data_IF_686439172419
#
_entry.id   IF_686439172419
#
_cell.length_a   1.000
_cell.length_b   1.000
_cell.length_c   1.000
_cell.angle_alpha   90.00
_cell.angle_beta   90.00
_cell.angle_gamma   90.00
#
_symmetry.space_group_name_H-M   'P 1'
#
loop_
_entity.id
_entity.type
_entity.pdbx_description
1 polymer ?
#
# COMPACT_ATOMS: atom_id res chain seq x y z
N UNK A 1 18.22 -33.70 -24.23
CA UNK A 1 18.58 -32.93 -23.77
C UNK A 1 18.57 -32.44 -23.11
N UNK A 2 17.95 -32.00 -23.35
CA UNK A 2 17.65 -31.60 -22.84
C UNK A 2 17.27 -31.26 -22.37
N UNK A 3 17.70 -31.21 -23.21
CA UNK A 3 16.78 -30.58 -21.96
C UNK A 3 16.81 -29.86 -21.49
N UNK A 4 17.02 -29.90 -21.88
CA UNK A 4 16.94 -29.01 -21.43
C UNK A 4 17.38 -28.52 -20.79
N UNK A 5 17.40 -28.82 -20.98
CA UNK A 5 16.71 -27.84 -20.45
C UNK A 5 16.62 -27.80 -20.27
N UNK A 6 16.70 -27.46 -20.11
CA UNK A 6 16.09 -26.78 -19.46
C UNK A 6 16.44 -26.73 -19.05
N UNK A 7 16.23 -26.58 -19.68
CA UNK A 7 15.92 -26.01 -17.97
C UNK A 7 16.45 -25.55 -18.12
N UNK A 8 16.39 -25.36 -18.08
CA UNK A 8 16.28 -25.08 -17.32
C UNK A 8 16.50 -24.30 -16.88
N UNK A 9 16.57 -23.90 -17.12
CA UNK A 9 16.39 -23.56 -16.39
C UNK A 9 16.14 -23.37 -15.57
N UNK A 10 16.00 -23.32 -15.61
CA UNK A 10 16.01 -23.09 -14.87
C UNK A 10 15.85 -22.99 -13.96
N UNK A 11 15.72 -23.62 -13.67
CA UNK A 11 15.79 -23.27 -12.93
C UNK A 11 16.94 -22.90 -12.30
N UNK A 12 17.04 -22.47 -12.13
CA UNK A 12 17.56 -21.96 -11.39
C UNK A 12 17.50 -21.45 -10.61
N UNK A 13 16.96 -21.03 -10.72
CA UNK A 13 17.13 -20.46 -9.95
C UNK A 13 16.91 -20.37 -8.56
N UNK A 14 17.12 -20.47 -8.43
CA UNK A 14 17.15 -21.01 -7.66
C UNK A 14 17.56 -20.85 -6.77
N UNK A 15 17.26 -21.01 -5.81
CA UNK A 15 17.57 -21.51 -5.12
C UNK A 15 18.15 -20.59 -3.76
N UNK A 16 17.72 -19.82 -4.17
CA UNK A 16 17.80 -18.66 -2.71
C UNK A 16 16.65 -17.89 -1.88
N UNK A 17 15.81 -18.94 -1.38
CA UNK A 17 14.79 -18.35 -0.78
C UNK A 17 14.35 -17.45 -0.27
N UNK A 18 15.28 -16.53 0.36
CA UNK A 18 15.31 -14.86 1.04
C UNK A 18 15.57 -14.12 -0.09
N UNK A 19 16.17 -14.51 -1.14
CA UNK A 19 15.79 -13.70 -2.19
C UNK A 19 15.26 -13.49 -3.28
N UNK A 20 14.81 -14.71 -3.37
CA UNK A 20 13.42 -15.07 -3.89
C UNK A 20 12.48 -14.68 -3.67
N UNK A 21 12.79 -13.97 -1.80
CA UNK A 21 10.97 -13.49 -1.94
C UNK A 21 10.73 -12.07 -1.58
N UNK A 22 12.42 -11.63 -2.03
CA UNK A 22 12.58 -10.06 -1.59
C UNK A 22 12.13 -10.14 -3.25
N UNK A 23 12.52 -10.73 -4.27
CA UNK A 23 12.53 -10.10 -5.74
C UNK A 23 10.76 -10.40 -5.86
N UNK A 24 10.52 -11.34 -5.17
CA UNK A 24 8.79 -11.46 -5.50
C UNK A 24 8.17 -10.29 -5.17
N UNK A 25 8.61 -9.86 -4.01
CA UNK A 25 7.85 -8.58 -3.51
C UNK A 25 7.99 -7.20 -4.15
N UNK A 26 9.63 -6.99 -4.84
CA UNK A 26 9.94 -6.33 -5.24
C UNK A 26 8.81 -6.43 -6.62
N UNK A 27 8.95 -7.46 -7.29
CA UNK A 27 7.40 -7.30 -8.44
C UNK A 27 6.41 -7.20 -8.35
N UNK A 28 5.56 -7.39 -7.00
CA UNK A 28 4.88 -6.62 -6.67
C UNK A 28 4.43 -5.16 -6.80
N UNK A 29 5.74 -4.83 -6.07
CA UNK A 29 5.29 -3.36 -5.99
C UNK A 29 5.90 -2.67 -7.25
N UNK A 30 6.16 -2.99 -8.29
CA UNK A 30 6.62 -2.59 -9.12
C UNK A 30 5.72 -2.70 -9.84
N UNK A 31 4.60 -3.68 -10.01
CA UNK A 31 3.18 -4.48 -10.84
C UNK A 31 2.03 -3.33 -10.33
N UNK A 32 2.11 -2.74 -8.77
CA UNK A 32 0.93 -1.84 -8.24
C UNK A 32 1.91 -0.46 -8.77
N UNK A 33 2.87 -0.40 -8.82
CA UNK A 33 3.66 1.23 -9.53
C UNK A 33 3.23 1.35 -10.89
N UNK A 34 3.40 0.55 -11.99
CA UNK A 34 3.08 0.35 -13.52
C UNK A 34 1.65 0.28 -13.51
N UNK A 35 1.06 -0.22 -12.78
CA UNK A 35 -0.66 -0.16 -12.94
C UNK A 35 -1.10 -0.18 -12.08
N UNK A 36 -1.26 0.78 -11.54
CA UNK A 36 -2.47 1.11 -9.67
C UNK A 36 -3.22 1.24 -10.08
N UNK A 37 -4.05 -0.19 -9.21
CA UNK A 37 -5.31 -0.36 -8.96
C UNK A 37 -5.96 1.01 -8.31
N UNK A 38 -7.78 1.11 -8.90
CA UNK A 38 -8.64 2.10 -8.85
C UNK A 38 -7.97 3.33 -8.68
N UNK A 39 -6.99 3.93 -9.83
CA UNK A 39 -5.85 5.03 -9.63
C UNK A 39 -7.47 6.03 -10.66
N UNK A 40 -8.34 6.35 -10.11
CA UNK A 40 -9.37 7.24 -10.68
C UNK A 40 -9.83 8.24 -9.79
N UNK A 41 -10.76 9.33 -10.04
CA UNK A 41 -11.78 9.46 -9.14
C UNK A 41 -12.93 9.02 -9.25
N UNK A 42 -13.72 8.99 -8.20
CA UNK A 42 -14.76 8.47 -7.59
C UNK A 42 -15.89 9.34 -7.54
N UNK A 43 -16.51 9.66 -8.49
CA UNK A 43 -17.72 10.68 -8.83
C UNK A 43 -19.02 10.28 -7.60
N UNK A 44 -19.10 9.21 -7.01
CA UNK A 44 -19.50 8.70 -6.00
C UNK A 44 -19.32 8.96 -4.47
N UNK A 45 -18.15 9.08 -4.74
CA UNK A 45 -17.71 9.33 -2.90
C UNK A 45 -18.22 10.46 -2.40
N UNK A 46 -18.72 9.67 -1.35
CA UNK A 46 -19.06 10.73 0.04
C UNK A 46 -17.62 11.40 1.12
N UNK A 47 -16.78 10.51 0.98
CA UNK A 47 -15.52 11.09 1.97
C UNK A 47 -14.22 11.29 0.85
N UNK A 48 -13.38 12.42 1.18
CA UNK A 48 -12.46 12.14 0.60
C UNK A 48 -11.42 12.24 1.63
N UNK A 49 -10.05 12.39 1.50
CA UNK A 49 -8.92 12.46 2.51
C UNK A 49 -7.73 12.43 1.73
N UNK A 50 -6.85 13.85 1.67
CA UNK A 50 -5.84 13.84 1.57
C UNK A 50 -4.31 13.58 2.33
N UNK A 51 -3.75 13.63 1.54
CA UNK A 51 -2.29 13.44 2.40
C UNK A 51 -0.84 14.07 1.57
N UNK A 52 -0.75 14.86 2.41
CA UNK A 52 0.84 15.07 1.40
C UNK A 52 2.53 14.76 2.91
N UNK A 53 3.67 14.05 1.58
CA UNK A 53 4.94 14.37 2.28
C UNK A 53 5.88 15.26 1.72
N UNK A 54 6.10 16.15 2.57
CA UNK A 54 6.74 17.55 1.67
C UNK A 54 8.44 17.22 1.70
N UNK A 55 8.73 15.99 2.30
CA UNK A 55 10.42 15.50 1.80
C UNK A 55 10.36 15.31 0.54
N UNK A 56 9.43 14.42 0.31
CA UNK A 56 9.74 13.55 -0.73
C UNK A 56 8.39 14.20 -2.35
N UNK A 57 7.64 14.90 -1.88
CA UNK A 57 7.05 15.61 -2.57
C UNK A 57 5.62 14.79 -2.97
N UNK A 58 5.60 13.55 -2.18
CA UNK A 58 4.12 12.64 -2.40
C UNK A 58 3.36 13.60 -2.22
N UNK A 59 1.61 13.23 -3.19
CA UNK A 59 0.46 13.64 -2.73
C UNK A 59 0.10 12.76 -3.35
N UNK A 60 -0.87 12.47 -1.99
CA UNK A 60 -2.10 11.66 -2.55
C UNK A 60 -3.99 12.30 -2.05
N UNK A 61 -4.65 11.97 -2.63
CA UNK A 61 -6.50 11.89 -2.68
C UNK A 61 -7.27 10.81 -2.88
N UNK A 62 -7.84 10.79 -1.45
CA UNK A 62 -8.45 9.00 -1.45
C UNK A 62 -9.49 9.37 -1.48
N UNK A 63 -10.33 8.48 -2.32
CA UNK A 63 -12.08 8.93 -2.38
C UNK A 63 -12.18 7.44 -2.29
N UNK A 64 -13.31 7.67 -1.01
CA UNK A 64 -14.45 7.02 -0.28
C UNK A 64 -15.62 7.14 -0.27
N UNK A 65 -16.42 5.85 -0.99
CA UNK A 65 -18.20 5.72 -0.95
C UNK A 65 -18.10 4.99 -0.12
N UNK A 66 -18.61 5.58 0.97
CA UNK A 66 -19.56 4.61 2.55
C UNK A 66 -20.91 4.38 1.91
N UNK A 67 -21.37 3.41 2.06
CA UNK A 67 -22.61 3.07 2.55
C UNK A 67 -22.99 2.39 3.96
N UNK A 68 -23.54 3.68 4.78
CA UNK A 68 -23.26 3.36 6.03
C UNK A 68 -22.42 3.30 7.14
N UNK A 69 -21.66 2.07 7.47
CA UNK A 69 -20.37 1.85 7.84
C UNK A 69 -19.20 1.20 7.08
N UNK A 70 -19.54 0.59 5.83
CA UNK A 70 -19.52 -0.06 4.77
C UNK A 70 -18.51 0.26 3.78
N UNK A 71 -17.08 0.03 3.43
CA UNK A 71 -16.52 0.95 2.08
C UNK A 71 -17.52 -0.11 1.14
N UNK A 72 -17.95 0.77 0.19
CA UNK A 72 -18.26 0.25 -0.73
C UNK A 72 -17.18 0.16 -1.72
N UNK A 73 -16.47 1.11 -1.85
CA UNK A 73 -15.79 1.51 -2.96
C UNK A 73 -14.80 2.57 -2.79
N UNK A 74 -13.39 2.36 -3.31
CA UNK A 74 -12.25 3.78 -2.79
C UNK A 74 -11.28 3.49 -4.15
N UNK A 75 -10.89 4.74 -3.92
CA UNK A 75 -10.18 4.77 -5.19
C UNK A 75 -9.11 5.91 -5.22
N UNK A 76 -7.99 6.50 -5.81
CA UNK A 76 -7.20 7.47 -5.25
C UNK A 76 -6.45 7.90 -6.68
N UNK A 77 -5.74 9.39 -6.27
CA UNK A 77 -4.96 10.00 -7.52
C UNK A 77 -3.76 10.77 -6.42
N UNK A 78 -2.99 10.47 -7.19
CA UNK A 78 -1.75 11.76 -6.76
C UNK A 78 -0.73 11.37 -7.11
N UNK A 79 1.07 11.62 -7.15
CA UNK A 79 1.73 11.36 -7.31
C UNK A 79 3.07 11.13 -6.17
N UNK A 80 4.04 10.47 -6.63
CA UNK A 80 4.59 10.04 -5.81
C UNK A 80 5.96 9.23 -6.29
N UNK A 81 6.88 8.79 -5.37
CA UNK A 81 8.01 7.97 -5.68
C UNK A 81 6.74 6.21 -5.81
N UNK A 82 7.58 5.48 -6.25
CA UNK A 82 7.36 3.99 -6.90
C UNK A 82 6.01 2.93 -5.15
N UNK A 83 7.04 3.67 -4.40
CA UNK A 83 6.61 2.80 -3.11
C UNK A 83 4.94 3.52 -2.72
N UNK A 84 4.84 5.32 -2.68
CA UNK A 84 4.03 5.69 -2.47
C UNK A 84 2.66 4.99 -3.17
N UNK A 85 2.72 5.18 -4.66
CA UNK A 85 1.82 4.32 -5.25
C UNK A 85 1.83 3.05 -5.51
N UNK A 86 2.48 2.29 -5.26
CA UNK A 86 2.27 0.55 -4.91
C UNK A 86 1.50 0.56 -3.20
N UNK A 87 1.72 1.24 -2.67
CA UNK A 87 1.24 1.43 -1.33
C UNK A 87 -0.26 1.31 -1.40
N UNK A 88 -0.61 3.00 -2.36
CA UNK A 88 -1.93 3.56 -2.17
C UNK A 88 -2.51 2.65 -3.06
N UNK A 89 -1.97 1.59 -4.35
CA UNK A 89 -2.80 0.82 -4.85
C UNK A 89 -3.17 -0.50 -3.87
N UNK A 90 -2.26 -1.28 -3.41
CA UNK A 90 -2.65 -2.06 -2.75
C UNK A 90 -3.40 -1.59 -1.79
N UNK A 91 -3.45 -0.67 -0.39
CA UNK A 91 -4.61 0.02 0.20
C UNK A 91 -5.90 -0.34 -0.34
N UNK A 92 -6.07 0.55 -1.56
CA UNK A 92 -7.55 0.29 -2.08
C UNK A 92 -8.02 -1.15 -2.28
N UNK A 93 -6.92 -1.75 -2.88
CA UNK A 93 -7.58 -3.68 -2.78
C UNK A 93 -8.26 -3.88 -1.44
N UNK A 94 -7.12 -3.74 -0.60
CA UNK A 94 -7.47 -4.28 0.78
C UNK A 94 -8.62 -3.58 1.39
N UNK A 95 -9.37 -2.13 1.44
CA UNK A 95 -9.70 -1.52 1.95
C UNK A 95 -11.53 -1.68 1.42
N UNK A 96 -11.20 -2.10 0.44
CA UNK A 96 -12.66 -1.80 -0.40
C UNK A 96 -13.87 -3.31 0.12
N UNK A 97 -15.06 -2.82 0.86
CA UNK A 97 -15.76 -4.17 1.13
C UNK A 97 -15.53 -3.82 2.48
N UNK A 98 -14.76 -3.55 2.97
CA UNK A 98 -14.70 -3.51 4.42
C UNK A 98 -15.70 -2.54 5.63
N UNK A 99 -15.81 -2.84 6.59
CA UNK A 99 -16.14 -1.87 7.31
C UNK A 99 -15.30 -0.54 8.56
N UNK A 100 -16.01 0.43 8.47
CA UNK A 100 -15.14 1.39 9.26
C UNK A 100 -13.97 0.55 10.60
N UNK A 101 -14.61 -0.26 11.20
CA UNK A 101 -14.06 -0.90 12.08
C UNK A 101 -12.43 -2.12 11.71
N UNK A 102 -13.01 -2.51 10.41
CA UNK A 102 -12.44 -3.30 9.81
C UNK A 102 -11.45 -3.09 9.11
N UNK A 103 -11.76 -1.82 8.34
CA UNK A 103 -11.02 -0.80 7.86
C UNK A 103 -9.41 -0.42 8.82
N UNK A 104 -10.00 0.14 10.00
CA UNK A 104 -9.31 0.84 10.97
C UNK A 104 -8.20 -0.44 11.38
N UNK A 105 -8.88 -1.68 11.95
CA UNK A 105 -7.70 -2.79 12.25
C UNK A 105 -7.10 -2.94 10.80
N UNK A 106 -7.44 -2.80 9.87
CA UNK A 106 -6.43 -3.48 8.82
C UNK A 106 -5.70 -2.53 8.47
N UNK A 107 -5.96 -1.14 8.45
CA UNK A 107 -5.17 0.35 8.60
C UNK A 107 -3.43 -0.05 9.53
N UNK A 108 -4.13 -0.23 10.60
CA UNK A 108 -3.40 -0.52 12.30
C UNK A 108 -2.62 -1.54 11.66
N UNK A 109 -2.62 -2.51 11.04
CA UNK A 109 -1.50 -4.11 10.91
C UNK A 109 -0.84 -3.66 9.65
N UNK A 110 -1.05 -3.26 8.61
CA UNK A 110 0.00 -2.47 7.80
C UNK A 110 0.46 -1.32 8.10
N UNK A 111 0.06 -0.31 9.08
CA UNK A 111 1.33 0.52 9.38
C UNK A 111 2.24 0.04 10.44
N UNK A 112 1.79 -0.86 11.06
CA UNK A 112 3.17 -2.24 12.17
C UNK A 112 3.46 -2.56 11.12
N UNK A 113 3.33 -3.19 9.88
CA UNK A 113 4.06 -4.23 9.20
C UNK A 113 5.08 -3.03 8.46
N UNK A 114 4.58 -2.00 7.78
CA UNK A 114 5.43 -0.82 7.42
C UNK A 114 6.81 -0.36 8.21
N UNK A 115 6.29 -0.85 9.55
CA UNK A 115 7.27 0.28 10.22
C UNK A 115 8.12 -0.73 11.01
N UNK A 116 7.83 -2.09 11.19
CA UNK A 116 8.07 -3.48 11.93
C UNK A 116 8.79 -3.97 10.97
N UNK A 117 8.87 -4.39 9.77
CA UNK A 117 8.97 -5.15 8.98
C UNK A 117 8.20 -6.57 9.13
N UNK A 118 7.52 -6.73 10.49
CA UNK A 118 7.30 -8.31 10.85
C UNK A 118 6.54 -8.71 9.87
N UNK A 119 5.91 -10.27 9.42
CA UNK A 119 5.32 -10.26 8.64
C UNK A 119 4.91 -11.97 9.19
N UNK A 120 4.23 -12.12 9.34
CA UNK A 120 3.05 -13.33 10.03
C UNK A 120 3.02 -14.02 8.79
N UNK A 121 3.98 -15.51 8.77
CA UNK A 121 3.66 -16.58 8.07
C UNK A 121 2.95 -17.14 7.56
N UNK A 122 1.15 -17.08 8.38
CA UNK A 122 0.02 -17.69 7.56
C UNK A 122 -0.90 -16.01 7.10
N UNK A 123 0.22 -15.20 7.03
CA UNK A 123 -0.78 -13.91 6.64
C UNK A 123 -0.03 -13.21 5.52
N UNK A 124 1.06 -14.68 4.84
CA UNK A 124 1.34 -13.73 3.38
C UNK A 124 0.80 -13.41 2.30
N UNK A 125 0.69 -12.38 1.73
CA UNK A 125 0.02 -11.26 0.85
C UNK A 125 1.04 -10.50 -0.04
N UNK A 126 0.00 -9.70 -1.08
CA UNK A 126 0.50 -8.62 -1.64
C UNK A 126 1.19 -7.62 -1.06
N UNK A 127 0.03 -7.57 0.75
CA UNK A 127 0.57 -6.44 1.26
C UNK A 127 2.27 -6.52 2.41
N UNK A 128 2.66 -8.01 2.05
CA UNK A 128 3.50 -8.06 2.94
C UNK A 128 4.78 -7.98 1.75
N UNK A 129 4.67 -7.17 0.88
CA UNK A 129 6.14 -6.74 -0.29
C UNK A 129 5.97 -5.22 0.41
N UNK A 130 5.53 -4.70 1.28
CA UNK A 130 4.88 -3.28 2.02
C UNK A 130 6.23 -3.67 3.31
N UNK A 131 6.35 -5.05 3.86
CA UNK A 131 6.97 -5.26 5.33
C UNK A 131 8.93 -4.67 4.60
N UNK A 132 9.44 -4.67 3.58
CA UNK A 132 11.13 -4.46 3.48
C UNK A 132 11.20 -3.29 3.32
N UNK A 133 10.36 -1.97 3.53
CA UNK A 133 10.15 -1.18 3.52
C UNK A 133 10.50 -0.18 4.98
N UNK A 134 10.39 -1.61 5.91
CA UNK A 134 11.16 -0.35 7.38
C UNK A 134 12.14 -0.50 7.19
N UNK A 135 13.30 -1.19 6.41
CA UNK A 135 14.76 -1.10 6.24
C UNK A 135 15.16 0.56 5.23
N UNK A 136 14.07 1.25 5.29
CA UNK A 136 14.11 2.77 4.57
C UNK A 136 13.57 3.43 5.13
N UNK A 137 13.78 4.31 6.20
CA UNK A 137 12.83 4.70 7.13
C UNK A 137 12.81 6.49 6.10
N UNK A 138 13.05 6.95 5.84
CA UNK A 138 12.87 8.03 4.93
C UNK A 138 11.69 7.30 3.44
N UNK A 139 11.20 5.78 3.18
CA UNK A 139 10.29 5.09 2.67
C UNK A 139 9.37 5.18 3.56
N UNK A 140 9.46 4.90 4.85
CA UNK A 140 8.28 4.44 5.55
C UNK A 140 7.01 5.41 5.85
N UNK A 141 7.51 6.57 5.29
CA UNK A 141 6.51 7.92 5.27
C UNK A 141 5.80 8.27 4.10
N UNK A 142 6.57 7.40 3.05
CA UNK A 142 5.94 7.26 1.57
C UNK A 142 4.75 6.07 1.53
N UNK A 143 5.03 4.60 2.16
CA UNK A 143 4.28 3.81 2.29
C UNK A 143 3.20 3.84 3.23
N UNK A 144 3.52 4.74 4.44
CA UNK A 144 2.04 4.77 4.84
C UNK A 144 1.28 6.27 5.03
N UNK A 145 1.43 7.08 4.01
CA UNK A 145 0.73 7.91 3.66
C UNK A 145 -0.43 7.88 2.88
N UNK A 146 -0.95 7.18 2.16
CA UNK A 146 -2.18 6.88 1.45
C UNK A 146 -3.07 5.88 2.63
N UNK A 147 -2.41 5.38 3.77
CA UNK A 147 -3.03 4.70 4.71
C UNK A 147 -3.42 5.44 5.85
N UNK A 148 -3.41 6.80 5.94
CA UNK A 148 -3.22 7.59 6.73
C UNK A 148 -4.45 8.64 6.11
N UNK A 149 -4.11 8.80 4.76
CA UNK A 149 -5.29 9.61 4.14
C UNK A 149 -6.51 8.74 4.07
N UNK A 150 -6.56 7.68 3.57
CA UNK A 150 -7.47 6.84 3.86
C UNK A 150 -8.35 6.92 5.40
N UNK A 151 -7.69 7.03 6.17
CA UNK A 151 -8.18 7.22 7.54
C UNK A 151 -8.87 8.41 7.82
N UNK A 152 -8.51 9.12 7.53
CA UNK A 152 -9.04 10.17 7.37
C UNK A 152 -10.03 10.81 6.57
N UNK A 153 -10.18 10.13 5.64
CA UNK A 153 -11.77 10.22 5.13
C UNK A 153 -12.47 9.44 5.63
N UNK A 154 -12.57 7.77 5.64
CA UNK A 154 -13.62 7.31 6.68
C UNK A 154 -13.84 8.11 8.11
N UNK A 155 -13.11 8.76 8.56
CA UNK A 155 -13.56 9.09 9.70
C UNK A 155 -13.94 11.25 9.70
N UNK A 156 -14.21 11.42 8.18
CA UNK A 156 -14.27 12.53 7.60
C UNK A 156 -13.70 13.78 8.03
N UNK A 157 -12.13 13.46 8.52
CA UNK A 157 -11.39 14.93 8.74
C UNK A 157 -11.26 15.42 7.61
N UNK A 158 -11.13 16.97 7.88
CA UNK A 158 -10.94 17.86 7.22
C UNK A 158 -9.76 18.73 7.01
N UNK A 159 -8.80 18.07 7.64
CA UNK A 159 -7.04 18.58 7.61
C UNK A 159 -6.55 17.01 6.64
N UNK A 160 -5.46 17.71 5.64
CA UNK A 160 -4.62 16.63 5.22
C UNK A 160 -4.01 16.20 6.29
N UNK A 161 -3.58 14.57 5.82
CA UNK A 161 -2.68 14.09 6.55
C UNK A 161 -1.10 14.14 5.82
N UNK A 162 -0.23 14.06 6.99
CA UNK A 162 0.91 14.63 6.90
C UNK A 162 1.99 14.08 7.12
N UNK A 163 2.84 13.18 6.72
CA UNK A 163 4.55 12.59 7.43
C UNK A 163 4.97 13.72 8.03
N UNK A 164 4.80 14.83 8.01
CA UNK A 164 5.67 15.93 8.75
C UNK A 164 5.17 16.52 10.01
N UNK A 165 4.25 15.72 10.63
CA UNK A 165 3.67 16.03 11.86
C UNK A 165 4.89 16.54 12.58
N UNK A 166 4.21 18.12 13.28
CA UNK A 166 5.26 18.43 14.34
C UNK A 166 4.98 17.92 15.35
N UNK A 167 5.73 17.52 15.77
CA UNK A 167 5.47 16.74 17.20
C UNK A 167 5.10 18.21 18.25
N UNK A 168 3.92 17.93 18.79
CA UNK A 168 3.26 18.44 19.75
C UNK A 168 3.89 17.88 21.03
#
# INVERSE_FOLDING_TARGET
MPKAAGGVASVFFDFRPMQDLTDLYQTVLLDHNRRPRNYRVLPTANRVGSGNNPLCGDEVTVYVELDGDRIKDVSFQGSGCAISQASASLMTLNLKGKTIPEAEAAAGDVLKLITTGDVKDDELSDLSALAGVHQFPARIKCATLSWHAALNAVHGEPAPATTEKTSD
#
